data_IF_585016268932
#
_entry.id   IF_585016268932
#
_cell.length_a   1.000
_cell.length_b   1.000
_cell.length_c   1.000
_cell.angle_alpha   90.00
_cell.angle_beta   90.00
_cell.angle_gamma   90.00
#
_symmetry.space_group_name_H-M   'P 1'
#
loop_
_entity.id
_entity.type
_entity.pdbx_description
1 polymer ?
#
# COMPACT_ATOMS: atom_id res chain seq x y z
N UNK A 1 -54.56 -3.45 44.95
CA UNK A 1 -53.03 -3.69 44.64
C UNK A 1 -53.12 -4.92 43.37
N UNK A 2 -52.68 -4.90 42.59
CA UNK A 2 -52.41 -5.64 41.09
C UNK A 2 -51.12 -6.27 41.94
N UNK A 3 -51.16 -7.58 41.99
CA UNK A 3 -49.56 -8.53 42.10
C UNK A 3 -49.23 -9.16 40.44
N UNK A 4 -48.02 -8.32 39.84
CA UNK A 4 -47.57 -8.85 39.18
C UNK A 4 -46.59 -10.17 39.10
N UNK A 5 -46.91 -11.75 39.04
CA UNK A 5 -46.66 -12.31 38.79
C UNK A 5 -45.33 -12.50 37.81
N UNK A 6 -44.21 -12.16 38.28
CA UNK A 6 -42.78 -12.81 37.12
C UNK A 6 -42.32 -14.42 37.10
N UNK A 7 -42.83 -14.62 35.87
CA UNK A 7 -42.58 -16.41 35.91
C UNK A 7 -41.14 -16.35 35.60
N UNK A 8 -39.97 -17.43 35.89
CA UNK A 8 -38.82 -17.41 35.95
C UNK A 8 -38.63 -18.06 34.26
N UNK A 9 -38.00 -17.62 32.99
CA UNK A 9 -37.77 -17.90 31.78
C UNK A 9 -37.01 -19.39 31.98
N UNK A 10 -37.50 -20.41 31.36
CA UNK A 10 -36.64 -21.90 31.70
C UNK A 10 -35.04 -21.84 30.97
N UNK A 11 -34.46 -22.28 31.43
CA UNK A 11 -32.78 -22.54 30.90
C UNK A 11 -32.76 -22.42 29.44
N UNK A 12 -33.40 -23.29 28.89
CA UNK A 12 -33.40 -23.97 27.61
C UNK A 12 -33.87 -22.17 26.90
N UNK A 13 -34.48 -21.61 26.79
CA UNK A 13 -34.51 -20.38 26.16
C UNK A 13 -33.63 -19.48 26.62
N UNK A 14 -32.61 -19.69 27.79
CA UNK A 14 -31.82 -18.52 27.90
C UNK A 14 -30.59 -18.84 26.75
N UNK A 15 -30.28 -19.87 26.50
CA UNK A 15 -29.17 -21.00 26.55
C UNK A 15 -28.91 -20.59 24.32
N UNK A 16 -30.67 -20.37 23.68
CA UNK A 16 -30.71 -20.22 22.72
C UNK A 16 -30.67 -18.77 22.29
N UNK A 17 -31.09 -18.07 22.99
CA UNK A 17 -30.78 -16.29 23.06
C UNK A 17 -28.77 -16.30 22.81
N UNK A 18 -28.42 -16.93 23.70
CA UNK A 18 -26.44 -16.90 23.47
C UNK A 18 -26.37 -17.29 22.29
N UNK A 19 -26.47 -18.96 22.07
CA UNK A 19 -25.68 -18.57 20.77
C UNK A 19 -26.22 -18.43 19.24
N UNK A 20 -27.71 -17.09 19.27
CA UNK A 20 -27.82 -16.45 18.28
C UNK A 20 -26.98 -15.24 18.54
N UNK A 21 -25.98 -14.98 19.58
CA UNK A 21 -25.18 -13.68 19.47
C UNK A 21 -24.17 -13.95 18.70
N UNK A 22 -23.36 -15.13 19.19
CA UNK A 22 -21.50 -15.34 18.78
C UNK A 22 -21.65 -16.22 17.12
N UNK A 23 -22.74 -15.92 16.61
CA UNK A 23 -22.88 -15.84 14.95
C UNK A 23 -22.55 -14.82 14.19
N UNK A 24 -21.92 -13.42 14.01
CA UNK A 24 -21.93 -12.42 13.41
C UNK A 24 -20.41 -12.02 12.95
N UNK A 25 -19.59 -12.62 13.88
CA UNK A 25 -18.05 -11.71 13.34
C UNK A 25 -17.50 -12.21 12.33
N UNK A 26 -17.83 -11.78 11.09
CA UNK A 26 -17.08 -12.19 10.28
C UNK A 26 -16.15 -10.81 9.88
N UNK A 27 -15.02 -11.13 11.00
CA UNK A 27 -14.07 -10.42 10.25
C UNK A 27 -13.57 -10.69 9.32
N UNK A 28 -13.81 -9.91 7.91
CA UNK A 28 -12.97 -9.98 7.11
C UNK A 28 -11.45 -9.28 7.24
N UNK A 29 -11.03 -10.85 7.95
CA UNK A 29 -9.21 -10.34 7.39
C UNK A 29 -9.35 -10.29 5.72
N UNK A 30 -8.69 -8.35 5.53
CA UNK A 30 -8.35 -7.85 4.42
C UNK A 30 -6.52 -8.99 4.56
N UNK A 31 -6.27 -9.94 3.95
CA UNK A 31 -5.07 -10.11 3.70
C UNK A 31 -4.10 -9.32 3.17
N UNK A 32 -3.26 -8.57 3.32
CA UNK A 32 -1.79 -7.95 2.70
C UNK A 32 -1.73 -8.91 1.24
N UNK A 33 -1.34 -8.24 0.11
CA UNK A 33 -0.93 -8.93 -0.75
C UNK A 33 0.02 -9.35 -0.59
N UNK A 34 -0.03 -11.11 -1.12
CA UNK A 34 1.46 -11.96 -1.42
C UNK A 34 2.52 -11.61 -2.01
N UNK A 35 3.63 -11.14 -1.62
CA UNK A 35 4.55 -11.19 -2.94
C UNK A 35 5.63 -12.16 -2.68
N UNK A 36 5.59 -12.88 -4.10
CA UNK A 36 6.62 -14.02 -4.54
C UNK A 36 7.85 -13.38 -4.30
N UNK A 37 9.50 -13.74 -4.48
CA UNK A 37 10.89 -13.21 -4.90
C UNK A 37 10.49 -13.69 -6.33
N UNK A 38 11.00 -12.87 -7.13
CA UNK A 38 11.57 -13.29 -8.32
C UNK A 38 12.83 -12.76 -9.09
N UNK A 39 13.74 -13.51 -10.05
CA UNK A 39 14.72 -12.62 -10.44
C UNK A 39 14.60 -11.65 -11.50
N UNK A 40 13.23 -11.59 -12.10
CA UNK A 40 13.26 -10.48 -13.06
C UNK A 40 11.44 -9.87 -13.21
N UNK A 41 11.91 -9.06 -13.97
CA UNK A 41 10.51 -8.33 -13.75
C UNK A 41 10.21 -8.03 -15.64
N UNK A 42 9.22 -7.86 -15.89
CA UNK A 42 8.93 -7.01 -17.34
C UNK A 42 8.70 -5.41 -17.50
N UNK A 43 9.18 -4.74 -16.31
CA UNK A 43 10.00 -3.36 -15.63
C UNK A 43 11.29 -3.16 -15.90
N UNK A 44 12.22 -4.45 -15.50
CA UNK A 44 13.65 -4.46 -15.34
C UNK A 44 14.27 -3.36 -16.39
N UNK A 45 14.35 -3.63 -17.30
CA UNK A 45 14.86 -2.37 -18.85
C UNK A 45 14.75 -1.52 -18.74
N UNK A 46 13.09 -0.92 -18.02
CA UNK A 46 13.01 0.47 -18.04
C UNK A 46 13.03 1.31 -17.39
N UNK A 47 13.43 -0.05 -15.51
CA UNK A 47 13.60 0.65 -14.71
C UNK A 47 15.41 1.50 -14.00
N UNK A 48 15.78 0.78 -15.12
CA UNK A 48 17.66 1.03 -15.59
C UNK A 48 17.91 2.24 -14.90
N UNK A 49 17.63 3.33 -15.61
CA UNK A 49 17.39 4.37 -14.73
C UNK A 49 17.74 5.17 -13.18
N UNK A 50 16.62 4.59 -12.66
CA UNK A 50 16.36 4.59 -11.31
C UNK A 50 16.60 3.36 -10.24
N UNK A 51 17.12 2.28 -10.91
CA UNK A 51 17.82 1.19 -9.84
C UNK A 51 19.11 1.89 -9.01
N UNK A 52 19.60 3.02 -9.14
CA UNK A 52 20.87 3.20 -8.26
C UNK A 52 19.83 4.10 -6.96
N UNK A 53 18.97 4.70 -7.76
CA UNK A 53 17.86 4.85 -6.62
C UNK A 53 17.21 4.06 -5.79
N UNK A 54 17.29 3.07 -6.35
CA UNK A 54 16.34 1.96 -5.54
C UNK A 54 17.31 1.16 -4.20
N UNK A 55 18.45 1.04 -4.95
CA UNK A 55 19.46 0.14 -4.42
C UNK A 55 20.14 1.48 -3.39
N UNK A 56 20.47 2.28 -3.09
CA UNK A 56 21.15 3.26 -2.41
C UNK A 56 20.98 3.23 -0.89
N UNK A 57 21.74 2.75 -0.20
CA UNK A 57 21.87 3.01 1.09
C UNK A 57 21.45 3.56 1.96
N UNK A 58 20.67 3.32 2.69
CA UNK A 58 20.26 4.30 4.12
C UNK A 58 20.88 4.87 4.25
N UNK A 59 20.80 5.99 4.60
CA UNK A 59 21.34 7.30 5.26
C UNK A 59 21.62 7.01 6.45
N UNK A 60 23.15 6.84 7.05
CA UNK A 60 23.36 7.00 8.91
C UNK A 60 22.79 7.71 9.79
N UNK A 61 21.77 8.30 9.16
CA UNK A 61 20.86 9.61 9.91
C UNK A 61 19.61 8.59 9.92
N UNK A 62 19.36 7.82 11.20
CA UNK A 62 18.22 7.45 11.49
C UNK A 62 17.36 8.47 12.05
N UNK A 63 16.71 9.60 11.12
CA UNK A 63 15.69 10.21 11.56
C UNK A 63 14.04 9.34 11.65
N UNK A 64 13.83 9.47 12.76
CA UNK A 64 12.23 8.87 13.02
C UNK A 64 11.45 9.62 11.70
N UNK A 65 11.19 8.81 10.33
CA UNK A 65 10.12 8.88 9.52
C UNK A 65 8.83 8.75 10.35
N UNK A 66 8.10 10.32 10.34
CA UNK A 66 6.85 10.06 10.71
C UNK A 66 5.85 10.22 9.35
N UNK A 67 4.50 9.92 9.56
CA UNK A 67 3.69 10.03 9.12
C UNK A 67 3.26 10.99 8.74
N UNK A 68 3.28 12.38 9.63
CA UNK A 68 3.18 13.68 9.62
C UNK A 68 3.95 14.23 8.38
N UNK A 69 5.20 13.67 8.26
CA UNK A 69 6.48 14.08 7.19
C UNK A 69 6.11 13.57 5.92
N UNK A 70 5.64 12.33 5.90
CA UNK A 70 5.75 11.79 4.32
C UNK A 70 4.12 12.33 3.89
N UNK A 71 3.56 12.83 4.68
CA UNK A 71 2.32 13.50 4.19
C UNK A 71 2.42 14.76 3.46
N UNK A 72 3.44 15.55 4.12
CA UNK A 72 3.88 16.75 3.49
C UNK A 72 4.27 16.70 2.39
N UNK A 73 5.33 15.44 2.04
CA UNK A 73 6.31 14.83 0.89
C UNK A 73 5.28 14.85 -0.14
N UNK A 74 4.05 13.56 0.08
CA UNK A 74 3.02 13.55 -0.65
C UNK A 74 2.21 15.05 -1.41
N UNK A 75 1.88 15.89 -0.23
CA UNK A 75 1.41 16.79 -0.88
C UNK A 75 2.38 18.00 -1.76
N UNK A 76 3.96 17.90 -1.14
CA UNK A 76 4.27 18.32 -2.42
C UNK A 76 4.65 17.98 -3.94
N UNK A 77 4.80 16.89 -4.23
CA UNK A 77 5.11 15.62 -4.92
C UNK A 77 3.27 16.32 -6.26
N UNK A 78 2.17 16.01 -5.16
CA UNK A 78 0.74 16.11 -5.71
C UNK A 78 0.67 17.45 -6.46
N UNK A 79 1.11 18.56 -5.67
CA UNK A 79 1.67 19.48 -6.36
C UNK A 79 2.00 20.26 -7.66
N UNK A 80 2.79 18.91 -7.94
CA UNK A 80 3.75 18.96 -9.61
C UNK A 80 2.81 18.54 -10.19
N UNK A 81 2.32 19.62 -11.50
CA UNK A 81 1.20 18.98 -12.84
C UNK A 81 1.65 17.59 -13.06
N UNK A 82 0.25 16.54 -13.20
CA UNK A 82 0.51 15.40 -13.94
C UNK A 82 1.09 15.69 -15.34
N UNK A 83 1.90 14.69 -16.26
CA UNK A 83 2.02 14.31 -17.30
C UNK A 83 2.97 13.34 -17.68
N UNK A 84 2.35 12.72 -18.41
CA UNK A 84 2.89 11.10 -18.99
C UNK A 84 4.82 11.61 -19.63
N UNK A 85 5.08 10.55 -19.32
CA UNK A 85 6.83 10.06 -19.05
C UNK A 85 6.97 8.56 -19.81
N UNK A 86 7.31 8.44 -21.24
CA UNK A 86 7.46 7.13 -21.63
C UNK A 86 8.32 6.71 -20.68
N UNK A 87 9.69 7.66 -20.50
CA UNK A 87 10.93 6.47 -19.56
C UNK A 87 10.41 7.33 -18.41
N UNK A 88 11.04 6.56 -16.87
CA UNK A 88 11.15 6.70 -15.51
C UNK A 88 12.33 7.73 -15.23
N UNK A 89 11.43 8.92 -14.50
CA UNK A 89 12.60 10.05 -14.00
C UNK A 89 12.95 9.78 -12.93
N UNK A 90 13.81 10.34 -12.73
CA UNK A 90 14.76 10.49 -11.64
C UNK A 90 14.44 11.36 -10.87
N UNK A 91 14.92 11.21 -9.15
CA UNK A 91 14.22 12.14 -8.48
C UNK A 91 14.45 13.83 -8.76
N UNK A 92 16.17 13.96 -9.10
CA UNK A 92 16.35 15.12 -9.56
C UNK A 92 15.49 15.51 -10.92
N UNK A 93 15.35 14.68 -11.94
CA UNK A 93 14.58 15.17 -13.04
C UNK A 93 12.93 15.48 -12.63
N UNK A 94 12.55 14.77 -11.49
CA UNK A 94 11.15 15.63 -11.11
C UNK A 94 11.06 16.54 -10.64
N UNK A 95 11.69 16.69 -10.06
CA UNK A 95 12.79 17.94 -9.13
C UNK A 95 12.35 19.56 -9.90
N UNK A 96 13.03 19.00 -11.16
CA UNK A 96 13.32 20.46 -11.86
C UNK A 96 12.60 20.37 -13.14
N UNK A 97 11.05 19.15 -13.37
CA UNK A 97 10.52 18.98 -14.79
C UNK A 97 8.95 20.16 -14.31
N UNK A 98 8.40 20.41 -15.47
CA UNK A 98 7.02 21.17 -15.20
C UNK A 98 6.18 20.48 -14.98
N UNK A 99 6.56 18.83 -15.10
CA UNK A 99 5.41 17.75 -14.91
C UNK A 99 5.82 16.46 -14.40
N UNK A 100 5.21 15.58 -14.11
CA UNK A 100 6.00 14.05 -13.22
C UNK A 100 4.52 13.42 -13.88
N UNK A 101 4.85 12.55 -13.55
CA UNK A 101 3.88 10.87 -14.59
C UNK A 101 3.89 10.35 -12.33
N UNK A 102 2.97 9.35 -12.48
CA UNK A 102 2.96 8.53 -11.32
C UNK A 102 4.18 7.59 -10.94
N UNK A 103 4.58 7.36 -12.31
CA UNK A 103 6.24 6.19 -12.31
C UNK A 103 7.65 7.52 -11.02
N UNK A 104 7.84 8.80 -11.96
CA UNK A 104 8.62 9.78 -11.75
C UNK A 104 8.25 10.09 -9.71
N UNK A 105 6.83 10.28 -9.77
CA UNK A 105 7.05 10.63 -8.46
C UNK A 105 6.42 9.81 -7.26
N UNK A 106 6.53 8.56 -7.33
CA UNK A 106 6.47 7.73 -6.44
C UNK A 106 7.96 7.26 -5.92
N UNK A 107 8.86 7.47 -7.19
CA UNK A 107 10.57 7.35 -7.07
C UNK A 107 11.06 8.42 -6.54
N UNK A 108 10.52 9.56 -6.80
CA UNK A 108 11.13 10.93 -5.91
C UNK A 108 10.75 10.59 -4.33
N UNK A 109 9.72 10.29 -4.30
CA UNK A 109 9.01 9.67 -2.30
C UNK A 109 9.87 8.91 -1.89
N UNK A 110 10.06 7.35 -2.55
CA UNK A 110 10.52 6.36 -2.16
C UNK A 110 12.26 7.24 -1.79
N UNK A 111 13.02 7.66 -2.71
CA UNK A 111 14.32 8.45 -2.41
C UNK A 111 14.01 9.27 -1.22
N UNK A 112 13.26 10.24 -0.83
CA UNK A 112 13.33 11.36 0.00
C UNK A 112 13.13 10.08 1.05
N UNK A 113 12.19 9.84 1.07
CA UNK A 113 11.78 8.56 2.50
C UNK A 113 13.50 7.76 2.61
N UNK A 114 13.71 7.41 1.82
CA UNK A 114 14.76 6.54 2.23
C UNK A 114 15.96 7.03 2.65
N UNK A 115 16.21 8.41 2.09
CA UNK A 115 17.63 9.61 2.09
C UNK A 115 17.32 9.42 4.22
N UNK A 116 15.81 9.89 4.91
CA UNK A 116 15.84 9.89 5.87
C UNK A 116 15.46 8.96 6.69
N UNK A 117 16.13 7.70 6.11
CA UNK A 117 15.95 6.55 7.12
C UNK A 117 14.49 5.63 6.82
N UNK A 118 13.74 5.77 6.48
CA UNK A 118 12.58 4.78 6.49
C UNK A 118 12.71 3.53 5.90
N UNK A 119 12.31 2.77 6.42
CA UNK A 119 12.77 1.39 6.51
C UNK A 119 11.51 0.60 5.71
N UNK A 120 11.86 -0.65 5.03
CA UNK A 120 10.39 -1.47 4.94
C UNK A 120 9.56 -0.56 3.68
N UNK A 121 10.07 0.36 2.85
CA UNK A 121 9.81 0.75 1.77
C UNK A 121 9.31 0.05 0.21
N UNK A 122 8.14 0.05 -0.27
CA UNK A 122 8.32 -0.68 -1.29
C UNK A 122 7.93 0.16 -3.01
N UNK A 123 8.67 0.23 -3.67
CA UNK A 123 7.85 0.74 -5.03
C UNK A 123 6.98 0.07 -5.95
N UNK A 124 5.76 -0.03 -5.74
CA UNK A 124 4.71 -0.64 -6.56
C UNK A 124 4.15 -0.45 -7.83
N UNK A 125 4.40 -1.56 -8.86
CA UNK A 125 3.41 -1.22 -10.08
C UNK A 125 2.30 -2.22 -10.17
N UNK A 126 1.34 -1.65 -10.41
CA UNK A 126 -0.30 -2.34 -10.62
C UNK A 126 -1.12 -1.43 -11.33
N UNK A 127 -2.77 -1.96 -11.44
CA UNK A 127 -3.63 -1.43 -11.09
C UNK A 127 -4.36 -0.72 -10.53
N UNK A 128 -4.84 0.57 -10.48
CA UNK A 128 -5.69 1.49 -9.88
C UNK A 128 -7.33 0.72 -9.34
N UNK A 129 -7.91 0.17 -10.01
CA UNK A 129 -8.75 -0.71 -10.36
C UNK A 129 -8.90 -2.14 -11.16
N UNK A 130 -9.67 -3.16 -10.69
CA UNK A 130 -10.22 -4.67 -11.78
C UNK A 130 -9.95 -4.19 -13.15
N UNK A 131 -10.55 -2.97 -13.17
CA UNK A 131 -10.91 -2.70 -14.74
C UNK A 131 -10.24 -1.82 -15.81
N UNK A 132 -8.88 -1.36 -14.93
CA UNK A 132 -7.84 -0.72 -14.97
C UNK A 132 -7.25 -1.18 -16.62
N UNK A 133 -6.49 -0.68 -17.95
CA UNK A 133 -5.96 -1.62 -18.37
C UNK A 133 -4.84 -1.03 -17.88
N UNK A 134 -4.77 0.58 -17.60
CA UNK A 134 -3.31 0.98 -17.45
C UNK A 134 -2.68 0.68 -16.26
N UNK A 135 -1.04 0.50 -16.19
CA UNK A 135 -0.48 0.46 -15.23
C UNK A 135 -0.44 1.87 -14.00
N UNK A 136 0.03 1.76 -12.66
CA UNK A 136 -0.22 2.55 -12.29
C UNK A 136 1.19 2.57 -11.39
N UNK A 137 2.07 3.65 -10.81
CA UNK A 137 2.85 3.21 -9.87
C UNK A 137 2.60 4.03 -8.04
N UNK A 138 3.19 3.50 -7.16
CA UNK A 138 2.82 3.88 -5.82
C UNK A 138 4.03 3.39 -4.88
N UNK A 139 3.93 3.96 -3.42
CA UNK A 139 4.93 2.89 -2.43
C UNK A 139 3.93 2.39 -1.75
N UNK A 140 4.23 1.46 -0.94
CA UNK A 140 3.72 0.47 0.21
C UNK A 140 4.86 0.90 0.99
N UNK A 141 4.29 1.26 2.26
CA UNK A 141 5.51 1.64 3.69
C UNK A 141 4.85 0.62 4.63
N UNK A 142 5.87 -0.56 5.06
CA UNK A 142 5.30 -1.07 6.24
C UNK A 142 6.05 -0.71 7.26
N UNK A 143 5.42 -0.30 8.68
CA UNK A 143 5.55 0.20 9.96
C UNK A 143 4.92 -0.67 11.28
N UNK A 144 5.50 -0.28 12.02
CA UNK A 144 4.79 -1.21 13.31
C UNK A 144 3.26 -0.94 13.95
N UNK A 145 2.60 0.26 12.79
CA UNK A 145 1.25 0.59 13.31
C UNK A 145 0.75 -0.34 11.68
N UNK A 146 1.28 -0.63 10.99
CA UNK A 146 0.70 -1.25 9.75
C UNK A 146 1.37 -0.85 8.37
N UNK A 147 0.81 -1.18 7.39
CA UNK A 147 1.18 -0.99 6.35
C UNK A 147 0.42 0.32 5.45
N UNK A 148 1.53 1.18 4.76
CA UNK A 148 0.67 2.57 4.44
C UNK A 148 0.99 2.52 3.08
N UNK A 149 -0.31 2.60 1.96
CA UNK A 149 -0.22 3.54 1.03
C UNK A 149 0.10 4.45 0.51
N UNK A 150 0.92 4.64 -0.48
CA UNK A 150 1.68 6.21 -0.58
C UNK A 150 1.51 6.76 -2.20
N UNK A 151 0.40 7.28 -2.22
CA UNK A 151 0.30 7.64 -3.85
C UNK A 151 0.47 8.71 -4.25
N UNK A 152 1.28 9.44 -4.41
CA UNK A 152 1.76 11.38 -4.54
C UNK A 152 0.95 11.60 -5.83
N UNK A 153 0.43 11.15 -6.57
CA UNK A 153 -0.19 11.29 -7.95
C UNK A 153 -1.83 11.64 -7.71
N UNK A 154 -2.32 10.21 -6.87
CA UNK A 154 -3.87 10.66 -6.72
C UNK A 154 -4.31 11.15 -5.12
N UNK A 155 -3.29 10.92 -4.36
CA UNK A 155 -3.92 10.67 -2.67
C UNK A 155 -3.04 12.15 -2.53
N UNK A 156 -3.89 12.88 -1.29
CA UNK A 156 -3.36 14.29 -0.51
C UNK A 156 -2.43 13.48 0.99
N UNK A 157 -2.86 12.37 1.11
CA UNK A 157 -2.34 11.51 2.05
C UNK A 157 -1.80 10.16 2.07
N UNK A 158 -1.15 9.91 3.14
CA UNK A 158 -1.02 8.23 3.05
C UNK A 158 -2.75 7.46 3.68
N UNK A 159 -2.54 6.20 3.49
CA UNK A 159 -4.08 5.75 3.59
C UNK A 159 -3.10 4.05 4.41
N UNK A 160 -3.89 3.66 5.08
CA UNK A 160 -3.86 2.68 5.93
C UNK A 160 -4.27 1.32 4.66
N UNK A 161 -3.59 0.50 4.80
CA UNK A 161 -3.79 -0.27 3.03
C UNK A 161 -4.87 -0.99 3.34
N UNK A 162 -5.36 -1.26 4.85
CA UNK A 162 -6.45 -1.99 5.70
C UNK A 162 -7.97 -1.48 5.15
N UNK A 163 -7.83 -0.12 4.97
CA UNK A 163 -9.09 0.66 4.66
C UNK A 163 -8.97 1.10 3.01
N UNK A 164 -8.72 0.35 2.30
CA UNK A 164 -8.45 0.63 0.57
C UNK A 164 -8.92 -0.86 0.36
N UNK A 165 -10.32 -0.41 0.03
CA UNK A 165 -10.91 -1.60 -0.87
C UNK A 165 -10.34 -2.18 -1.52
N UNK A 166 -10.75 -3.99 -1.68
CA UNK A 166 -9.87 -4.75 -2.88
C UNK A 166 -9.76 -4.96 -4.15
N UNK A 167 -10.37 -3.95 -4.43
CA UNK A 167 -10.90 -3.50 -5.61
C UNK A 167 -10.18 -1.98 -6.48
N UNK A 168 -9.34 -1.61 -4.97
CA UNK A 168 -8.28 -0.59 -5.57
C UNK A 168 -6.96 -0.80 -5.37
N UNK A 169 -5.93 -0.44 -6.19
CA UNK A 169 -4.53 -0.85 -6.01
C UNK A 169 -4.58 -1.97 -5.94
N UNK A 170 -4.42 -2.57 -6.91
CA UNK A 170 -3.68 -4.41 -7.41
C UNK A 170 -2.36 -4.18 -8.07
N UNK A 171 -1.68 -4.37 -6.86
CA UNK A 171 -0.37 -4.96 -7.24
C UNK A 171 0.24 -5.61 -8.31
N UNK A 172 0.84 -5.79 -8.94
CA UNK A 172 1.55 -6.89 -10.19
C UNK A 172 2.95 -7.48 -9.68
N UNK A 173 3.92 -6.45 -9.57
CA UNK A 173 4.89 -6.37 -8.98
C UNK A 173 5.60 -4.96 -8.11
N UNK A 174 6.57 -6.01 -7.35
CA UNK A 174 7.32 -4.49 -6.55
C UNK A 174 8.78 -4.89 -6.06
N UNK A 175 9.37 -3.62 -5.58
CA UNK A 175 10.62 -3.70 -5.70
C UNK A 175 10.92 -3.21 -4.48
N UNK A 176 12.38 -3.70 -3.74
CA UNK A 176 12.54 -3.19 -2.22
C UNK A 176 13.93 -3.26 -2.23
N UNK A 177 14.88 -2.07 -2.82
CA UNK A 177 15.97 -2.30 -2.71
C UNK A 177 16.54 -2.78 -4.17
N UNK A 178 17.41 -3.73 -4.24
CA UNK A 178 17.64 -4.84 -5.37
C UNK A 178 16.99 -6.05 -5.56
N UNK A 179 15.85 -6.07 -4.46
CA UNK A 179 14.94 -7.24 -4.76
C UNK A 179 13.89 -7.16 -5.35
N UNK A 180 12.90 -8.00 -6.08
CA UNK A 180 11.92 -8.13 -7.23
C UNK A 180 11.13 -8.67 -6.31
N UNK A 181 9.90 -8.57 -6.62
CA UNK A 181 8.44 -9.97 -6.44
C UNK A 181 7.44 -9.53 -7.40
N UNK A 182 6.83 -10.11 -7.39
CA UNK A 182 5.51 -10.43 -8.10
C UNK A 182 4.48 -10.94 -7.05
N UNK A 183 3.66 -10.02 -7.29
CA UNK A 183 2.21 -10.37 -6.42
C UNK A 183 1.42 -12.09 -6.98
N UNK A 184 1.42 -12.66 -5.79
CA UNK A 184 0.88 -13.55 -5.88
C UNK A 184 -0.92 -13.71 -6.60
N UNK A 185 -1.57 -13.92 -7.54
CA UNK A 185 -2.58 -13.91 -7.85
C UNK A 185 -3.08 -14.91 -6.76
N UNK A 186 -4.48 -14.53 -6.24
CA UNK A 186 -5.33 -15.28 -5.28
C UNK A 186 -5.43 -16.68 -5.81
N UNK A 187 -5.82 -17.29 -7.28
CA UNK A 187 -5.78 -18.11 -7.69
C UNK A 187 -4.87 -19.37 -7.17
N UNK A 188 -3.33 -18.89 -6.95
CA UNK A 188 -2.64 -19.45 -6.66
C UNK A 188 -2.30 -19.70 -5.18
N UNK A 189 -2.81 -19.06 -4.46
CA UNK A 189 -3.06 -19.56 -2.67
C UNK A 189 -3.91 -20.58 -2.65
N UNK A 190 -5.36 -20.68 -3.56
CA UNK A 190 -6.49 -21.97 -3.86
C UNK A 190 -6.12 -23.39 -3.60
N UNK A 191 -5.01 -23.41 -4.09
CA UNK A 191 -4.00 -24.56 -4.94
C UNK A 191 -3.36 -25.83 -3.65
N UNK A 192 -3.43 -25.36 -2.40
CA UNK A 192 -2.73 -25.77 -1.64
C UNK A 192 -3.39 -26.48 -0.19
#
# INVERSE_FOLDING_TARGET
MITVSLQPLSPNKILTLIAALIGLSTVSCFADPVFLSVNSTPYDRQMTRIQPVLITKNSEHKENVSLGLVNHWIQDLRGIPYGFSAEWKTPAEVESAAFADCKGKAVALYEKMHSYGAQNIRLVIGRRASTSRKTHAWLEWTTESGTYLLDPTLNWTAYRSADVGNHSYIPLYAYAGSRKYRAASGTLLAKN
#
